data_IF_402908779537
#
_entry.id   IF_402908779537
#
_cell.length_a   1.000
_cell.length_b   1.000
_cell.length_c   1.000
_cell.angle_alpha   90.00
_cell.angle_beta   90.00
_cell.angle_gamma   90.00
#
_symmetry.space_group_name_H-M   'P 1'
#
loop_
_entity.id
_entity.type
_entity.pdbx_description
1 polymer ?
#
# COMPACT_ATOMS: atom_id res chain seq x y z
N UNK A 1 -12.69 -37.49 15.08
CA UNK A 1 -13.25 -36.41 15.26
C UNK A 1 -12.15 -35.38 14.72
N UNK A 2 -12.98 -34.64 14.06
CA UNK A 2 -11.49 -33.17 13.58
C UNK A 2 -10.50 -32.72 14.66
N UNK A 3 -10.06 -32.08 14.05
CA UNK A 3 -9.29 -31.13 15.10
C UNK A 3 -9.52 -30.11 15.43
N UNK A 4 -9.19 -29.02 16.31
CA UNK A 4 -9.69 -28.30 17.29
C UNK A 4 -9.40 -27.32 15.17
N UNK A 5 -10.28 -26.17 15.29
CA UNK A 5 -10.40 -25.50 14.17
C UNK A 5 -11.28 -23.76 14.03
N UNK A 6 -11.17 -23.01 12.91
CA UNK A 6 -11.82 -22.08 12.51
C UNK A 6 -13.31 -21.99 13.50
N UNK A 7 -13.64 -23.22 13.47
CA UNK A 7 -15.41 -23.32 13.77
C UNK A 7 -15.60 -24.10 14.57
N UNK A 8 -14.79 -24.85 15.27
CA UNK A 8 -14.50 -26.19 15.96
C UNK A 8 -13.84 -26.33 17.15
N UNK A 9 -14.23 -26.03 18.63
CA UNK A 9 -13.32 -26.15 19.85
C UNK A 9 -13.83 -26.90 20.81
N UNK A 10 -13.26 -27.97 21.52
CA UNK A 10 -13.01 -28.95 22.70
C UNK A 10 -12.98 -28.65 24.11
N UNK A 11 -13.57 -29.16 25.10
CA UNK A 11 -13.66 -28.79 26.61
C UNK A 11 -13.99 -30.09 27.10
N UNK A 12 -12.96 -30.72 27.88
CA UNK A 12 -13.36 -32.05 28.43
C UNK A 12 -14.21 -31.37 29.53
N UNK A 13 -15.02 -30.65 30.27
CA UNK A 13 -15.90 -30.56 31.19
C UNK A 13 -16.55 -28.63 30.70
N UNK A 14 -17.91 -28.48 31.76
CA UNK A 14 -18.09 -26.84 31.79
C UNK A 14 -17.42 -26.26 32.52
N UNK A 15 -16.95 -24.98 32.08
CA UNK A 15 -16.93 -23.79 32.92
C UNK A 15 -17.32 -22.67 32.22
N UNK A 16 -18.03 -21.57 33.64
CA UNK A 16 -18.89 -20.26 32.94
C UNK A 16 -18.16 -19.31 31.67
N UNK A 17 -16.59 -19.79 31.82
CA UNK A 17 -15.57 -19.12 30.97
C UNK A 17 -15.71 -19.30 29.71
N UNK A 18 -16.06 -20.17 29.37
CA UNK A 18 -16.61 -20.76 28.14
C UNK A 18 -17.35 -20.12 27.57
N UNK A 19 -18.52 -19.27 27.99
CA UNK A 19 -19.02 -18.42 27.15
C UNK A 19 -18.20 -17.44 26.55
N UNK A 20 -17.16 -17.32 26.69
CA UNK A 20 -15.91 -16.07 25.84
C UNK A 20 -15.92 -17.01 24.27
N UNK A 21 -15.55 -18.63 24.52
CA UNK A 21 -15.59 -19.41 22.95
C UNK A 21 -16.96 -18.77 22.12
N UNK A 22 -18.03 -19.43 22.97
CA UNK A 22 -19.20 -18.79 22.07
C UNK A 22 -19.76 -17.41 21.65
N UNK A 23 -19.30 -16.17 22.55
CA UNK A 23 -19.26 -15.31 21.91
C UNK A 23 -18.37 -15.30 21.38
N UNK A 24 -17.05 -15.78 20.97
CA UNK A 24 -15.77 -15.50 19.84
C UNK A 24 -16.67 -16.27 18.67
N UNK A 25 -17.75 -17.62 18.50
CA UNK A 25 -17.88 -17.93 17.39
C UNK A 25 -18.77 -17.00 16.77
N UNK A 26 -20.22 -16.70 17.78
CA UNK A 26 -20.96 -15.79 17.40
C UNK A 26 -20.83 -14.23 16.68
N UNK A 27 -19.44 -14.20 16.98
CA UNK A 27 -18.95 -12.79 16.18
C UNK A 27 -18.22 -12.60 15.12
N UNK A 28 -17.61 -14.44 14.75
CA UNK A 28 -17.25 -14.58 13.42
C UNK A 28 -18.34 -15.35 12.63
N UNK A 29 -17.98 -16.49 12.36
CA UNK A 29 -18.75 -17.46 11.39
C UNK A 29 -19.99 -18.33 12.08
N UNK A 30 -19.91 -18.21 13.16
CA UNK A 30 -20.82 -19.36 13.86
C UNK A 30 -19.25 -20.69 14.32
N UNK A 31 -19.76 -21.93 14.67
CA UNK A 31 -18.96 -22.62 14.88
C UNK A 31 -19.76 -23.79 16.26
N UNK A 32 -18.84 -24.67 16.47
CA UNK A 32 -19.39 -25.41 17.70
C UNK A 32 -18.07 -25.96 18.71
N UNK A 33 -18.90 -25.42 19.97
CA UNK A 33 -18.25 -26.02 21.17
C UNK A 33 -18.76 -27.52 21.81
N UNK A 34 -17.82 -28.43 21.68
CA UNK A 34 -18.18 -29.58 22.06
C UNK A 34 -17.51 -29.78 24.02
N UNK A 35 -18.28 -29.87 25.06
CA UNK A 35 -18.28 -30.10 25.94
C UNK A 35 -17.92 -31.77 26.62
N UNK A 36 -16.81 -32.24 26.72
CA UNK A 36 -16.84 -34.14 27.51
C UNK A 36 -15.73 -34.29 26.27
N UNK A 37 -14.85 -33.56 25.63
CA UNK A 37 -13.93 -34.12 24.55
C UNK A 37 -12.72 -33.25 24.97
N UNK A 38 -11.46 -34.27 24.76
CA UNK A 38 -10.20 -33.56 25.12
C UNK A 38 -9.50 -32.95 23.58
N UNK A 39 -8.48 -32.13 23.68
CA UNK A 39 -8.02 -31.60 22.77
C UNK A 39 -7.65 -32.73 21.14
N UNK A 40 -7.52 -34.05 21.67
CA UNK A 40 -7.27 -34.80 20.47
C UNK A 40 -8.42 -35.28 20.27
N UNK A 41 -9.28 -34.99 20.43
CA UNK A 41 -10.92 -35.33 20.07
C UNK A 41 -11.30 -36.80 20.50
N UNK A 42 -10.85 -37.12 21.72
CA UNK A 42 -10.85 -37.90 22.42
C UNK A 42 -12.40 -37.87 23.47
N UNK A 43 -13.18 -38.52 23.29
CA UNK A 43 -14.34 -38.58 23.95
C UNK A 43 -14.08 -38.88 25.78
N UNK A 44 -14.19 -37.85 26.35
CA UNK A 44 -13.74 -38.64 27.90
C UNK A 44 -15.02 -38.54 28.97
N UNK A 45 -16.33 -37.61 28.29
CA UNK A 45 -17.46 -37.83 28.78
C UNK A 45 -17.76 -36.80 29.57
N UNK A 46 -19.42 -36.21 30.41
CA UNK A 46 -19.48 -35.09 31.10
C UNK A 46 -20.20 -35.72 32.01
N UNK A 47 -19.66 -35.05 33.29
CA UNK A 47 -20.69 -35.36 34.60
C UNK A 47 -22.26 -34.37 34.37
N UNK A 48 -23.55 -35.28 35.04
CA UNK A 48 -24.21 -34.11 35.40
C UNK A 48 -24.78 -34.24 34.33
N UNK A 49 -24.47 -34.55 32.96
CA UNK A 49 -25.09 -34.05 31.47
C UNK A 49 -26.80 -33.53 31.17
N UNK A 50 -27.45 -34.42 32.30
CA UNK A 50 -28.79 -33.78 32.09
C UNK A 50 -28.97 -32.54 32.97
N UNK A 51 -28.20 -31.94 33.57
CA UNK A 51 -28.08 -30.83 34.29
C UNK A 51 -27.78 -29.57 33.59
N UNK A 52 -26.35 -29.93 32.74
CA UNK A 52 -25.48 -28.81 31.76
C UNK A 52 -26.62 -29.30 30.85
N UNK A 53 -27.45 -29.84 30.21
CA UNK A 53 -28.34 -29.30 29.22
C UNK A 53 -29.36 -28.36 29.64
N UNK A 54 -29.76 -28.10 31.07
CA UNK A 54 -30.59 -27.17 31.22
C UNK A 54 -29.52 -26.03 31.74
N UNK A 55 -28.71 -25.96 32.37
CA UNK A 55 -27.68 -24.85 32.71
C UNK A 55 -27.08 -23.92 32.02
N UNK A 56 -26.62 -24.70 30.00
CA UNK A 56 -25.85 -23.63 29.25
C UNK A 56 -26.81 -23.02 28.62
N UNK A 57 -27.77 -23.48 28.15
CA UNK A 57 -28.84 -22.43 27.05
C UNK A 57 -29.24 -20.83 27.75
N UNK A 58 -29.27 -21.66 29.60
CA UNK A 58 -29.74 -20.18 30.52
C UNK A 58 -28.64 -19.49 30.63
N UNK A 59 -27.30 -20.00 30.85
CA UNK A 59 -26.54 -19.07 30.98
C UNK A 59 -25.88 -18.39 29.84
N UNK A 60 -26.37 -19.03 28.74
CA UNK A 60 -25.75 -18.10 27.52
C UNK A 60 -26.76 -17.21 26.95
N UNK A 61 -28.14 -17.38 27.31
CA UNK A 61 -28.77 -16.82 27.21
C UNK A 61 -28.96 -15.43 28.10
N UNK A 62 -28.55 -15.60 29.64
CA UNK A 62 -28.28 -14.35 30.42
C UNK A 62 -27.22 -13.67 30.42
N UNK A 63 -25.98 -14.27 30.12
CA UNK A 63 -24.84 -13.41 29.88
C UNK A 63 -24.60 -12.67 28.89
N UNK A 64 -24.87 -13.79 27.37
CA UNK A 64 -24.58 -13.33 26.45
C UNK A 64 -25.79 -12.50 25.53
N UNK A 65 -27.13 -12.66 26.09
CA UNK A 65 -28.34 -12.48 25.24
C UNK A 65 -28.64 -13.07 24.16
N UNK A 66 -28.42 -14.08 24.04
CA UNK A 66 -28.48 -15.18 22.78
C UNK A 66 -29.20 -16.50 22.83
N UNK A 67 -29.35 -16.94 21.68
CA UNK A 67 -29.94 -18.23 22.05
C UNK A 67 -28.92 -19.35 21.28
N UNK A 68 -28.72 -21.13 21.60
CA UNK A 68 -27.76 -21.78 20.77
C UNK A 68 -28.25 -23.07 20.86
N UNK A 69 -28.25 -24.29 19.81
CA UNK A 69 -28.60 -25.20 19.96
C UNK A 69 -27.84 -25.99 20.89
N UNK A 70 -28.43 -26.65 22.19
CA UNK A 70 -27.59 -27.51 22.71
C UNK A 70 -27.81 -29.02 22.38
N UNK A 71 -27.13 -30.06 22.54
CA UNK A 71 -27.38 -31.49 22.13
C UNK A 71 -26.38 -32.34 23.23
N UNK A 72 -27.31 -33.06 23.43
CA UNK A 72 -27.01 -34.57 23.91
C UNK A 72 -26.10 -35.56 22.83
N UNK A 73 -25.23 -36.05 23.15
CA UNK A 73 -24.06 -36.98 22.03
C UNK A 73 -24.18 -37.85 22.57
N UNK A 74 -23.78 -38.93 22.64
CA UNK A 74 -22.90 -40.56 22.66
C UNK A 74 -22.22 -41.33 22.39
N UNK A 75 -20.80 -41.39 22.22
CA UNK A 75 -20.14 -41.77 22.01
C UNK A 75 -19.01 -42.93 23.09
N UNK A 76 -19.10 -44.12 22.64
CA UNK A 76 -18.18 -45.56 23.36
C UNK A 76 -19.10 -45.37 24.34
N UNK A 77 -20.22 -45.18 25.09
CA UNK A 77 -20.88 -45.33 26.11
C UNK A 77 -20.75 -43.90 26.83
N UNK A 78 -20.23 -42.75 26.75
CA UNK A 78 -20.04 -41.47 27.05
C UNK A 78 -20.65 -40.16 26.58
N UNK A 79 -21.18 -39.50 27.15
CA UNK A 79 -21.96 -38.57 26.94
C UNK A 79 -21.63 -37.46 26.83
N UNK A 80 -21.69 -36.71 25.91
CA UNK A 80 -20.93 -35.24 25.19
C UNK A 80 -21.81 -33.98 25.01
N UNK A 81 -21.83 -32.91 25.16
CA UNK A 81 -22.92 -32.03 24.90
C UNK A 81 -22.17 -31.06 23.66
N UNK A 82 -22.97 -31.30 22.67
CA UNK A 82 -22.65 -30.48 21.39
C UNK A 82 -23.48 -29.37 21.47
N UNK A 83 -22.50 -28.00 21.35
CA UNK A 83 -23.11 -26.64 21.36
C UNK A 83 -23.16 -26.20 20.14
N UNK A 84 -24.42 -25.85 19.26
CA UNK A 84 -23.74 -25.27 18.03
C UNK A 84 -24.38 -23.93 18.11
N UNK A 85 -23.43 -22.83 17.41
CA UNK A 85 -23.77 -21.44 17.32
C UNK A 85 -23.58 -20.65 15.74
N UNK A 86 -24.75 -20.17 15.58
CA UNK A 86 -24.49 -19.12 14.32
C UNK A 86 -23.96 -17.95 14.53
N UNK A 87 -23.96 -17.34 13.47
CA UNK A 87 -23.14 -16.01 12.93
C UNK A 87 -24.16 -14.82 13.54
N UNK A 88 -23.71 -14.09 14.44
CA UNK A 88 -24.93 -13.31 14.67
C UNK A 88 -24.43 -11.76 14.13
N UNK A 89 -25.86 -11.25 13.94
CA UNK A 89 -25.38 -9.83 13.02
C UNK A 89 -25.11 -8.79 13.46
N UNK A 90 -25.33 -8.71 14.86
CA UNK A 90 -25.08 -7.67 16.39
C UNK A 90 -23.88 -8.39 17.00
N UNK A 91 -22.98 -6.96 17.45
CA UNK A 91 -21.75 -7.78 18.55
C UNK A 91 -22.15 -8.24 19.72
N UNK A 92 -21.84 -9.07 19.93
CA UNK A 92 -22.43 -10.51 21.25
C UNK A 92 -20.89 -9.55 22.43
N UNK A 93 -21.07 -8.91 23.62
CA UNK A 93 -20.18 -9.34 24.45
C UNK A 93 -20.47 -10.19 25.70
N UNK A 94 -18.89 -10.24 26.32
CA UNK A 94 -19.49 -11.26 27.32
C UNK A 94 -18.48 -10.70 28.74
N UNK A 95 -19.24 -10.06 29.38
CA UNK A 95 -18.53 -9.52 30.87
C UNK A 95 -18.10 -7.96 30.05
N UNK A 96 -18.70 -6.89 29.17
CA UNK A 96 -18.44 -6.12 28.68
C UNK A 96 -17.06 -6.28 27.72
N UNK A 97 -16.24 -7.14 27.22
CA UNK A 97 -15.62 -7.65 26.15
C UNK A 97 -16.21 -8.20 25.17
N UNK A 98 -15.38 -8.12 24.02
CA UNK A 98 -15.71 -8.63 22.75
C UNK A 98 -14.82 -9.18 22.16
N UNK A 99 -15.04 -11.01 22.13
CA UNK A 99 -14.43 -11.78 21.53
C UNK A 99 -14.56 -11.90 20.40
N UNK A 100 -13.34 -12.65 19.22
CA UNK A 100 -13.70 -12.86 18.06
C UNK A 100 -12.46 -14.40 17.72
N UNK A 101 -13.07 -15.46 16.86
CA UNK A 101 -12.25 -16.75 16.69
C UNK A 101 -11.56 -16.15 15.40
N UNK A 102 -10.47 -16.24 15.52
CA UNK A 102 -9.38 -16.54 14.73
C UNK A 102 -8.62 -18.19 14.31
N UNK A 103 -8.51 -18.54 13.52
CA UNK A 103 -8.08 -20.10 13.71
C UNK A 103 -8.30 -20.82 14.49
N UNK A 104 -7.84 -21.49 15.50
CA UNK A 104 -8.02 -22.33 16.80
C UNK A 104 -8.08 -21.55 18.01
N UNK A 105 -7.96 -20.38 17.47
CA UNK A 105 -7.60 -18.89 19.07
C UNK A 105 -8.73 -18.19 18.87
N UNK A 106 -9.39 -17.67 20.26
CA UNK A 106 -10.18 -16.79 20.63
C UNK A 106 -9.81 -15.42 21.10
N UNK A 107 -10.04 -14.18 20.59
CA UNK A 107 -8.77 -13.20 20.84
C UNK A 107 -9.84 -11.97 21.40
N UNK A 108 -9.23 -11.22 22.40
CA UNK A 108 -10.13 -10.05 23.03
C UNK A 108 -9.65 -9.30 21.84
N UNK A 109 -10.99 -8.56 21.28
CA UNK A 109 -11.00 -7.60 20.50
C UNK A 109 -10.53 -5.87 20.99
N UNK A 110 -9.73 -5.06 21.04
CA UNK A 110 -9.56 -4.04 21.83
C UNK A 110 -8.95 -3.23 20.38
N UNK A 111 -8.77 -1.38 20.73
CA UNK A 111 -8.54 -0.78 20.15
C UNK A 111 -8.68 -0.60 18.59
N UNK A 112 -8.25 -0.01 17.42
CA UNK A 112 -8.93 -0.62 16.18
C UNK A 112 -9.10 -1.68 15.87
N UNK A 113 -9.23 -2.86 16.20
CA UNK A 113 -9.87 -4.06 15.59
C UNK A 113 -11.32 -3.98 16.24
N UNK A 114 -11.59 -3.91 17.68
CA UNK A 114 -13.11 -3.28 17.93
C UNK A 114 -13.78 -2.53 17.80
N UNK A 115 -13.33 -1.33 16.81
CA UNK A 115 -13.85 -0.06 16.43
C UNK A 115 -14.49 -0.60 14.87
N UNK A 116 -13.34 -1.44 14.21
CA UNK A 116 -13.73 -2.07 12.63
C UNK A 116 -14.84 -3.10 13.06
N UNK A 117 -14.50 -4.24 13.79
CA UNK A 117 -15.57 -5.00 14.49
C UNK A 117 -16.74 -4.53 14.88
N UNK A 118 -16.76 -3.15 15.13
CA UNK A 118 -18.14 -2.77 15.56
C UNK A 118 -18.94 -2.03 14.09
N UNK A 119 -18.38 -1.35 13.66
CA UNK A 119 -18.34 -0.61 12.39
C UNK A 119 -19.55 -1.91 11.57
N UNK A 120 -18.30 -3.11 11.39
CA UNK A 120 -18.73 -3.85 10.85
C UNK A 120 -20.04 -4.67 10.68
N UNK A 121 -20.57 -5.06 12.22
CA UNK A 121 -21.37 -5.35 12.75
C UNK A 121 -22.79 -4.40 12.63
N UNK A 122 -22.52 -2.92 12.26
CA UNK A 122 -23.57 -1.89 12.33
C UNK A 122 -24.07 -1.98 10.43
N UNK A 123 -23.05 -2.90 9.97
CA UNK A 123 -23.28 -2.38 8.00
C UNK A 123 -22.76 -1.32 7.99
N UNK A 124 -21.76 -0.27 8.75
CA UNK A 124 -20.75 1.02 8.15
C UNK A 124 -19.26 0.50 7.93
N UNK A 125 -18.86 1.43 7.01
CA UNK A 125 -17.53 1.96 7.00
C UNK A 125 -17.05 2.63 7.24
N UNK A 126 -15.40 2.61 7.96
CA UNK A 126 -14.54 3.84 8.02
C UNK A 126 -14.80 4.77 7.76
N UNK A 127 -14.98 4.96 6.19
CA UNK A 127 -14.63 6.01 5.17
C UNK A 127 -16.66 6.80 5.11
N UNK A 128 -17.37 5.62 5.83
CA UNK A 128 -18.73 6.39 6.05
C UNK A 128 -19.50 7.16 6.75
N UNK A 129 -18.43 6.95 8.19
CA UNK A 129 -18.87 7.44 9.62
C UNK A 129 -18.49 9.32 9.05
N UNK A 130 -19.85 10.01 9.96
CA UNK A 130 -20.23 10.99 9.89
C UNK A 130 -18.87 11.95 10.75
N UNK A 131 -18.56 13.16 10.16
CA UNK A 131 -17.72 13.96 10.92
C UNK A 131 -18.59 15.15 11.24
N UNK A 132 -18.97 15.64 12.78
CA UNK A 132 -19.65 16.49 12.93
C UNK A 132 -19.42 17.67 12.95
N UNK A 133 -18.23 18.18 12.99
CA UNK A 133 -17.42 19.08 12.84
C UNK A 133 -17.00 20.09 11.28
N UNK A 134 -17.07 19.02 10.64
CA UNK A 134 -16.86 19.32 8.64
C UNK A 134 -17.92 20.19 8.46
N UNK A 135 -17.87 21.05 8.08
CA UNK A 135 -18.73 22.03 7.08
C UNK A 135 -18.92 21.69 5.64
N UNK A 136 -19.80 22.34 4.89
CA UNK A 136 -19.86 21.93 3.97
C UNK A 136 -18.64 23.32 2.91
N UNK A 137 -18.75 24.78 3.34
CA UNK A 137 -17.86 25.62 3.21
C UNK A 137 -16.84 25.57 3.23
N UNK A 138 -16.19 24.26 3.66
CA UNK A 138 -15.12 24.04 4.31
C UNK A 138 -14.11 23.31 2.93
N UNK A 139 -14.82 22.67 2.16
CA UNK A 139 -14.68 21.78 0.93
C UNK A 139 -14.37 23.10 -0.18
N UNK A 140 -13.18 22.11 -0.93
CA UNK A 140 -12.28 22.91 -2.12
C UNK A 140 -13.65 22.74 -3.66
N UNK A 141 -13.87 24.08 -3.90
CA UNK A 141 -14.43 24.26 -4.94
C UNK A 141 -13.87 23.91 -6.35
N UNK A 142 -12.44 23.95 -6.38
CA UNK A 142 -12.18 23.73 -7.19
C UNK A 142 -11.58 22.08 -7.51
N UNK A 143 -12.11 21.28 -6.43
CA UNK A 143 -12.20 19.80 -6.67
C UNK A 143 -13.43 19.60 -7.21
N UNK A 144 -14.22 20.13 -6.85
CA UNK A 144 -15.79 19.80 -7.02
C UNK A 144 -15.93 20.46 -8.68
N UNK A 145 -15.29 21.41 -9.22
CA UNK A 145 -15.39 21.72 -10.78
C UNK A 145 -14.42 20.16 -11.45
N UNK A 146 -13.21 19.84 -10.67
CA UNK A 146 -12.66 18.80 -11.46
C UNK A 146 -13.37 17.61 -11.05
N UNK A 147 -14.13 17.11 -10.76
CA UNK A 147 -14.93 15.92 -10.56
C UNK A 147 -16.16 16.42 -11.37
N UNK A 148 -16.62 17.14 -11.39
CA UNK A 148 -18.29 17.10 -12.91
C UNK A 148 -17.08 17.25 -14.11
N UNK A 149 -16.04 17.67 -14.23
CA UNK A 149 -15.29 17.73 -15.45
C UNK A 149 -14.78 16.29 -15.91
N UNK A 150 -14.52 15.53 -14.95
CA UNK A 150 -14.21 14.07 -15.43
C UNK A 150 -15.31 13.36 -15.19
N UNK A 151 -16.61 13.17 -14.33
CA UNK A 151 -17.93 12.62 -14.32
C UNK A 151 -18.68 12.71 -15.50
N UNK A 152 -18.58 14.22 -16.30
CA UNK A 152 -19.16 14.26 -17.52
C UNK A 152 -18.51 13.41 -18.70
N UNK A 153 -17.01 13.70 -18.53
CA UNK A 153 -16.09 12.97 -19.48
C UNK A 153 -16.77 11.10 -19.06
N UNK A 154 -16.66 10.75 -18.01
CA UNK A 154 -16.89 9.34 -17.68
C UNK A 154 -18.24 8.95 -17.98
N UNK A 155 -19.17 9.87 -18.49
CA UNK A 155 -20.69 9.33 -18.67
C UNK A 155 -21.53 8.30 -17.42
N UNK A 156 -20.82 8.82 -16.53
CA UNK A 156 -21.17 7.68 -15.21
C UNK A 156 -22.29 8.58 -14.75
N UNK A 157 -22.06 9.66 -14.87
CA UNK A 157 -23.43 10.08 -14.18
C UNK A 157 -24.31 11.13 -14.45
N UNK A 158 -25.38 11.46 -14.58
CA UNK A 158 -26.55 12.10 -15.62
C UNK A 158 -25.63 13.62 -15.88
N UNK A 159 -26.24 14.30 -16.49
CA UNK A 159 -25.81 15.52 -16.50
C UNK A 159 -26.50 16.43 -16.08
N UNK A 160 -28.19 16.52 -15.39
CA UNK A 160 -28.49 16.81 -15.07
C UNK A 160 -28.20 17.23 -13.17
N UNK A 161 -27.69 15.49 -12.69
CA UNK A 161 -26.73 15.61 -11.37
C UNK A 161 -25.63 16.77 -11.25
N UNK A 162 -24.74 16.52 -12.55
CA UNK A 162 -23.61 17.24 -12.47
C UNK A 162 -24.13 19.06 -12.38
N UNK A 163 -25.22 19.35 -13.23
CA UNK A 163 -25.55 20.89 -12.88
C UNK A 163 -25.79 21.24 -11.69
N UNK A 164 -26.47 20.55 -10.65
CA UNK A 164 -26.77 20.36 -9.37
C UNK A 164 -25.70 21.60 -8.47
N UNK A 165 -25.79 21.85 -7.29
CA UNK A 165 -24.89 22.31 -6.62
C UNK A 165 -23.99 21.37 -5.83
N UNK A 166 -22.98 22.30 -5.11
CA UNK A 166 -22.58 21.58 -4.70
C UNK A 166 -22.89 20.34 -3.26
N UNK A 167 -24.07 20.51 -2.53
CA UNK A 167 -25.17 20.15 -1.57
C UNK A 167 -25.46 19.18 -2.36
N UNK A 168 -26.13 19.20 -3.67
CA UNK A 168 -27.33 18.00 -4.10
C UNK A 168 -25.51 17.32 -5.10
N UNK A 169 -24.66 17.37 -5.14
CA UNK A 169 -24.02 16.17 -5.73
C UNK A 169 -23.36 16.02 -4.74
N UNK A 170 -22.94 16.19 -3.12
CA UNK A 170 -22.52 15.77 -2.15
C UNK A 170 -23.64 14.71 -1.80
N UNK A 171 -25.14 15.15 -1.92
CA UNK A 171 -25.77 13.90 -1.82
C UNK A 171 -26.13 12.77 -3.02
N UNK A 172 -25.90 13.00 -4.19
CA UNK A 172 -25.63 12.55 -5.38
C UNK A 172 -25.14 10.86 -4.67
N UNK A 173 -23.65 11.34 -4.34
CA UNK A 173 -22.55 10.54 -4.02
C UNK A 173 -22.54 10.07 -2.76
N UNK A 174 -23.83 10.33 -2.03
CA UNK A 174 -23.88 9.20 -0.66
C UNK A 174 -23.05 9.82 0.25
N UNK A 175 -21.80 10.88 0.74
CA UNK A 175 -21.52 11.38 1.02
C UNK A 175 -22.04 12.23 2.56
N UNK A 176 -23.30 12.10 2.43
CA UNK A 176 -24.05 13.13 3.79
C UNK A 176 -24.34 11.47 4.87
N UNK A 177 -24.69 11.49 6.10
CA UNK A 177 -25.21 10.55 6.83
C UNK A 177 -25.83 11.32 7.91
N UNK A 178 -27.40 11.72 7.51
CA UNK A 178 -28.03 12.47 7.92
C UNK A 178 -27.82 14.15 7.87
N UNK A 179 -27.40 15.05 8.99
CA UNK A 179 -27.06 15.93 8.53
C UNK A 179 -25.25 16.63 8.25
N UNK A 180 -24.75 15.37 8.93
CA UNK A 180 -23.40 15.68 8.76
C UNK A 180 -22.54 14.81 7.73
N UNK A 181 -21.45 15.73 7.11
CA UNK A 181 -20.96 14.85 5.59
C UNK A 181 -19.61 13.88 6.73
N UNK A 182 -19.92 12.43 5.98
CA UNK A 182 -18.71 11.44 6.03
C UNK A 182 -17.31 11.96 5.72
N UNK A 183 -16.56 10.95 6.21
CA UNK A 183 -15.18 10.69 5.92
C UNK A 183 -14.62 11.42 4.89
N UNK A 184 -15.47 10.22 4.10
CA UNK A 184 -15.35 10.16 2.60
C UNK A 184 -15.13 11.93 2.11
N UNK A 185 -16.00 12.42 2.22
CA UNK A 185 -16.24 14.54 1.75
C UNK A 185 -14.81 14.96 1.98
N UNK A 186 -14.67 14.58 3.37
CA UNK A 186 -13.04 15.37 3.87
C UNK A 186 -12.08 14.22 3.19
N UNK A 187 -11.82 13.32 2.71
CA UNK A 187 -11.09 12.99 2.18
C UNK A 187 -10.68 13.10 0.23
N UNK A 188 -12.24 13.25 0.22
CA UNK A 188 -12.34 13.54 -1.23
C UNK A 188 -12.32 15.01 -1.83
N UNK A 189 -12.50 16.22 -1.28
CA UNK A 189 -12.95 17.24 -1.33
C UNK A 189 -12.56 17.96 -0.28
N UNK A 190 -11.67 18.02 0.89
CA UNK A 190 -11.41 19.11 1.95
C UNK A 190 -10.04 19.65 1.22
N UNK A 191 -9.64 20.66 1.12
CA UNK A 191 -7.89 20.83 0.73
C UNK A 191 -7.08 20.53 1.66
N UNK A 192 -7.22 20.20 2.98
CA UNK A 192 -6.42 19.48 4.14
C UNK A 192 -7.44 18.45 4.72
N UNK A 193 -7.84 17.53 4.07
CA UNK A 193 -7.99 16.30 5.14
C UNK A 193 -7.53 15.85 6.11
N UNK A 194 -6.22 16.21 5.96
CA UNK A 194 -5.26 15.89 7.65
C UNK A 194 -5.70 15.93 9.09
N UNK A 195 -6.82 16.96 8.56
CA UNK A 195 -7.33 17.98 10.22
C UNK A 195 -8.55 17.12 10.68
N UNK A 196 -8.95 16.01 9.77
CA UNK A 196 -9.83 15.32 9.95
C UNK A 196 -9.46 13.82 10.47
N UNK A 197 -8.37 13.38 9.35
CA UNK A 197 -8.09 11.91 8.89
C UNK A 197 -6.22 12.46 9.40
N UNK A 198 -5.82 11.69 10.53
CA UNK A 198 -4.28 11.46 10.64
C UNK A 198 -3.79 10.66 9.39
N UNK A 199 -2.42 11.37 8.70
CA UNK A 199 -1.75 9.99 7.86
C UNK A 199 -2.82 10.62 6.24
N UNK A 200 -3.25 11.03 6.23
CA UNK A 200 -4.40 11.52 5.05
C UNK A 200 -3.86 12.17 3.86
N UNK A 201 -2.54 11.91 3.37
CA UNK A 201 -1.17 12.42 2.64
C UNK A 201 -0.21 10.97 2.19
N UNK A 202 0.69 11.19 1.23
CA UNK A 202 1.46 10.18 0.85
C UNK A 202 3.09 10.60 0.64
N UNK A 203 4.14 9.92 1.08
CA UNK A 203 5.55 10.20 1.40
C UNK A 203 5.85 9.14 -0.05
N UNK A 204 7.05 10.09 -0.82
CA UNK A 204 7.66 9.44 -1.47
C UNK A 204 9.12 9.75 -1.52
N UNK A 205 9.56 8.32 -1.29
CA UNK A 205 11.26 8.79 -1.48
C UNK A 205 12.36 8.04 -2.23
N UNK A 206 12.76 8.41 -2.35
CA UNK A 206 14.01 7.68 -3.34
C UNK A 206 15.05 6.90 -2.48
N UNK A 207 15.23 6.13 -3.16
CA UNK A 207 16.23 5.36 -1.86
C UNK A 207 17.69 4.21 -2.98
N UNK A 208 18.76 4.37 -2.38
CA UNK A 208 20.20 3.51 -3.04
C UNK A 208 19.86 2.62 -2.61
N UNK A 209 20.89 1.30 -2.53
CA UNK A 209 20.71 0.02 -2.20
C UNK A 209 20.70 0.25 -0.39
N UNK A 210 19.61 -0.93 0.06
CA UNK A 210 19.62 -0.98 1.68
C UNK A 210 18.11 -0.22 1.69
N UNK A 211 18.52 0.76 2.49
CA UNK A 211 17.45 2.01 3.34
C UNK A 211 18.23 3.26 3.30
N UNK A 212 19.29 3.84 2.70
CA UNK A 212 19.48 4.88 2.68
C UNK A 212 18.41 5.73 1.68
N UNK A 213 18.09 6.69 2.24
CA UNK A 213 17.06 7.96 1.70
C UNK A 213 18.15 8.66 1.13
N UNK A 214 17.94 9.31 -0.14
CA UNK A 214 18.73 10.24 -1.07
C UNK A 214 17.88 11.44 -0.52
N UNK A 215 16.38 11.28 -1.36
CA UNK A 215 15.73 12.67 -0.84
C UNK A 215 14.17 11.99 -1.07
N UNK A 216 13.31 12.80 -0.18
CA UNK A 216 11.62 12.56 -0.19
C UNK A 216 10.75 13.35 -0.35
N UNK A 217 9.61 12.97 -1.06
CA UNK A 217 8.37 14.50 -1.17
C UNK A 217 7.33 14.23 0.14
N UNK A 218 6.65 15.42 0.40
CA UNK A 218 4.91 14.56 1.12
C UNK A 218 4.49 15.32 0.49
N UNK A 219 3.32 14.39 -0.36
CA UNK A 219 2.12 15.10 -1.21
C UNK A 219 0.65 14.89 -0.74
N UNK A 220 0.50 16.55 -0.14
CA UNK A 220 -0.80 16.94 0.37
C UNK A 220 -2.00 17.39 -0.47
N UNK A 221 -3.11 17.30 0.64
CA UNK A 221 -4.03 17.71 -0.19
C UNK A 221 -4.85 16.57 -0.41
N UNK A 222 -6.65 16.68 -1.14
CA UNK A 222 -7.25 16.34 -1.33
C UNK A 222 -7.00 14.57 -2.15
N UNK A 223 -7.71 13.86 -1.86
CA UNK A 223 -7.26 12.67 -2.81
C UNK A 223 -7.40 12.90 -4.15
N UNK A 224 -8.12 13.82 -5.03
CA UNK A 224 -7.98 14.14 -6.32
C UNK A 224 -7.05 14.99 -6.64
N UNK A 225 -6.25 15.59 -5.73
CA UNK A 225 -5.26 16.60 -5.85
C UNK A 225 -3.53 15.73 -5.51
N UNK A 226 -4.16 14.77 -4.60
CA UNK A 226 -2.90 13.55 -4.33
C UNK A 226 -2.47 13.05 -5.94
N UNK A 227 -3.80 12.45 -5.92
CA UNK A 227 -3.20 11.53 -7.32
C UNK A 227 -2.79 12.00 -8.58
N UNK A 228 -3.18 13.45 -9.21
CA UNK A 228 -2.48 13.96 -9.86
C UNK A 228 -1.42 14.67 -9.68
N UNK A 229 -1.04 15.48 -8.43
CA UNK A 229 0.30 15.50 -7.92
C UNK A 229 1.25 14.27 -8.03
N UNK A 230 1.00 13.24 -7.45
CA UNK A 230 1.74 11.93 -7.27
C UNK A 230 1.82 11.85 -8.93
N UNK A 231 1.14 11.47 -9.86
CA UNK A 231 1.13 10.96 -11.08
C UNK A 231 2.59 11.60 -12.14
N UNK A 232 2.49 13.12 -11.67
CA UNK A 232 3.43 13.98 -12.30
C UNK A 232 5.11 14.33 -11.29
N UNK A 233 4.76 14.41 -9.89
CA UNK A 233 5.79 14.01 -9.35
C UNK A 233 6.95 12.71 -9.39
N UNK A 234 6.03 11.34 -9.76
CA UNK A 234 6.63 10.52 -9.96
C UNK A 234 7.13 10.15 -11.33
N UNK A 235 6.82 10.93 -12.44
CA UNK A 235 6.61 10.71 -13.88
C UNK A 235 7.79 11.51 -13.88
N UNK A 236 8.17 12.62 -13.53
CA UNK A 236 9.02 13.95 -13.98
C UNK A 236 10.26 13.63 -12.71
N UNK A 237 10.37 13.25 -11.52
CA UNK A 237 11.62 13.44 -10.51
C UNK A 237 11.96 12.22 -10.12
N UNK A 238 11.30 10.58 -9.83
CA UNK A 238 11.31 9.72 -9.57
C UNK A 238 11.66 9.04 -10.30
N UNK A 239 10.99 8.96 -11.50
CA UNK A 239 10.85 7.56 -12.86
C UNK A 239 12.48 8.56 -13.98
N UNK A 240 13.55 7.84 -14.33
CA UNK A 240 13.42 8.75 -14.90
C UNK A 240 13.21 7.46 -16.70
N UNK A 241 13.22 8.39 -17.61
CA UNK A 241 12.39 7.85 -19.60
C UNK A 241 13.86 7.75 -19.63
N UNK A 242 13.15 6.25 -20.41
CA UNK A 242 14.12 5.96 -21.37
C UNK A 242 13.81 6.13 -22.81
N UNK A 243 15.34 6.85 -23.09
CA UNK A 243 15.37 7.26 -24.43
C UNK A 243 15.23 6.48 -25.55
N UNK A 244 14.93 6.32 -26.58
CA UNK A 244 15.35 5.21 -27.26
C UNK A 244 14.74 6.27 -28.80
N UNK A 245 15.33 5.56 -30.17
CA UNK A 245 14.96 6.71 -31.93
C UNK A 245 14.39 5.89 -32.46
N UNK A 246 13.26 5.66 -32.88
CA UNK A 246 12.74 5.06 -34.28
C UNK A 246 12.83 6.13 -35.33
N UNK A 247 14.05 5.74 -36.23
CA UNK A 247 14.46 6.53 -36.79
C UNK A 247 14.97 7.78 -36.43
N UNK A 248 14.58 8.86 -37.01
CA UNK A 248 14.63 10.15 -36.28
C UNK A 248 13.59 10.66 -35.42
N UNK A 249 12.82 10.36 -34.85
CA UNK A 249 11.82 10.16 -33.98
C UNK A 249 12.41 9.81 -32.45
N UNK A 250 12.52 10.81 -31.43
CA UNK A 250 12.43 10.26 -29.84
C UNK A 250 11.65 9.85 -29.22
N UNK A 251 11.49 8.74 -28.79
CA UNK A 251 10.69 7.90 -27.82
C UNK A 251 11.25 8.25 -26.71
N UNK A 252 9.95 8.62 -25.62
CA UNK A 252 10.51 8.62 -24.25
C UNK A 252 9.74 7.44 -23.34
N UNK A 253 9.86 6.68 -22.56
CA UNK A 253 9.10 5.45 -21.96
C UNK A 253 9.01 5.51 -20.81
N UNK A 254 8.18 5.77 -20.09
CA UNK A 254 9.08 5.77 -18.43
C UNK A 254 9.07 3.70 -18.46
N UNK A 255 9.96 3.41 -17.17
CA UNK A 255 9.81 2.39 -16.53
C UNK A 255 8.50 1.64 -16.06
N UNK A 256 7.22 2.63 -15.91
CA UNK A 256 6.27 1.85 -15.53
C UNK A 256 4.83 2.42 -16.18
N UNK A 257 4.39 1.49 -17.08
CA UNK A 257 2.93 2.56 -17.63
C UNK A 257 1.72 3.42 -16.59
N UNK A 258 2.02 4.38 -17.40
CA UNK A 258 1.18 5.39 -16.69
C UNK A 258 -0.36 5.13 -16.52
N UNK A 259 -0.31 4.07 -17.38
CA UNK A 259 -2.14 3.76 -16.41
C UNK A 259 -1.87 2.31 -15.45
N UNK A 260 -1.07 1.51 -15.24
CA UNK A 260 -0.90 1.07 -14.26
C UNK A 260 -0.35 1.43 -13.14
N UNK A 261 0.40 2.73 -13.28
CA UNK A 261 0.82 3.52 -12.26
C UNK A 261 -0.36 3.84 -11.14
N UNK A 262 -1.21 4.75 -12.11
CA UNK A 262 -2.33 5.61 -11.82
C UNK A 262 -3.43 4.31 -11.25
N UNK A 263 -3.24 3.35 -11.48
CA UNK A 263 -4.32 2.14 -11.41
C UNK A 263 -4.32 2.04 -9.42
N UNK A 264 -2.60 1.64 -9.74
CA UNK A 264 -2.12 1.44 -8.70
C UNK A 264 -2.39 2.41 -7.26
N UNK A 265 -1.82 3.60 -7.74
CA UNK A 265 -2.01 4.75 -6.88
C UNK A 265 -4.08 4.37 -6.56
N UNK A 266 -4.70 4.85 -6.92
CA UNK A 266 -6.04 4.59 -6.47
C UNK A 266 -6.52 3.44 -6.07
N UNK A 267 -5.71 2.09 -6.27
CA UNK A 267 -6.13 1.18 -5.60
C UNK A 267 -5.42 1.24 -4.26
N UNK A 268 -4.33 1.92 -3.97
CA UNK A 268 -4.04 2.35 -2.79
C UNK A 268 -4.67 3.08 -1.84
N UNK A 269 -5.19 4.27 -1.98
CA UNK A 269 -5.98 5.15 -1.76
C UNK A 269 -7.59 4.52 -0.94
N UNK A 270 -8.01 4.01 -2.32
CA UNK A 270 -9.05 2.80 -1.86
C UNK A 270 -9.40 2.19 -0.80
N UNK A 271 -8.04 1.49 -0.75
CA UNK A 271 -8.15 0.34 0.26
C UNK A 271 -6.95 0.35 1.91
N UNK A 272 -6.44 1.72 1.76
CA UNK A 272 -6.23 2.13 3.04
C UNK A 272 -6.99 1.90 3.85
N UNK A 273 -6.55 0.88 5.28
CA UNK A 273 -7.11 1.78 6.49
C UNK A 273 -6.45 3.20 7.07
N UNK A 274 -8.20 3.84 6.65
CA UNK A 274 -7.53 5.71 7.33
C UNK A 274 -7.90 5.54 8.66
N UNK A 275 -8.16 4.53 9.56
CA UNK A 275 -7.95 4.39 11.05
C UNK A 275 -6.60 4.26 11.41
N UNK A 276 -5.85 4.03 10.76
CA UNK A 276 -4.24 3.87 10.92
C UNK A 276 -3.94 5.18 10.68
N UNK A 277 -2.91 5.77 11.50
CA UNK A 277 -2.35 7.00 10.72
C UNK A 277 -1.04 7.68 10.26
N UNK A 278 -0.68 5.94 9.57
CA UNK A 278 0.50 5.88 8.67
C UNK A 278 -0.33 6.31 7.16
N UNK A 279 0.49 7.10 6.65
CA UNK A 279 0.74 7.39 5.32
C UNK A 279 0.94 6.72 4.34
N UNK A 280 0.48 6.60 3.03
CA UNK A 280 0.58 5.99 1.97
C UNK A 280 2.58 5.96 1.61
N UNK A 281 3.29 5.02 1.51
CA UNK A 281 4.57 5.16 1.16
C UNK A 281 4.59 4.74 -0.45
N UNK A 282 5.74 5.58 -0.96
CA UNK A 282 6.11 5.01 -2.17
C UNK A 282 7.64 5.43 -2.13
N UNK A 283 8.30 4.18 -2.21
CA UNK A 283 9.77 4.01 -2.07
C UNK A 283 10.50 3.67 -3.77
N UNK A 284 11.10 4.32 -4.16
CA UNK A 284 11.51 4.14 -5.73
C UNK A 284 12.79 3.88 -5.06
N UNK A 285 13.51 3.07 -6.15
CA UNK A 285 14.75 2.57 -6.42
C UNK A 285 15.22 2.55 -7.46
N UNK A 286 16.33 2.70 -7.94
CA UNK A 286 17.11 2.32 -9.50
C UNK A 286 16.31 1.39 -10.47
N UNK A 287 15.86 -0.12 -9.40
CA UNK A 287 15.55 -1.10 -10.51
C UNK A 287 13.94 -1.34 -10.20
N UNK A 288 13.14 -0.76 -8.94
CA UNK A 288 12.03 -0.88 -8.63
C UNK A 288 10.90 0.61 -8.12
N UNK A 289 10.12 0.03 -7.61
CA UNK A 289 9.17 1.00 -6.75
C UNK A 289 8.15 0.04 -5.98
N UNK A 290 8.32 0.23 -4.81
CA UNK A 290 7.18 -0.40 -4.31
C UNK A 290 5.96 0.81 -3.63
N UNK A 291 4.67 0.44 -3.76
CA UNK A 291 3.65 1.28 -3.07
C UNK A 291 3.18 0.10 -2.28
N UNK A 292 3.03 0.93 -0.70
CA UNK A 292 2.91 0.44 0.46
C UNK A 292 1.59 1.27 0.82
N UNK A 293 0.32 0.40 1.04
CA UNK A 293 -0.54 1.22 2.29
C UNK A 293 -0.76 0.60 3.30
N UNK A 294 -1.19 0.62 4.46
CA UNK A 294 -1.98 0.45 5.90
C UNK A 294 -3.37 -0.44 6.05
N UNK A 295 -3.43 -0.76 4.70
CA UNK A 295 -4.99 -1.79 4.73
C UNK A 295 -4.78 -3.44 4.73
N UNK A 296 -5.87 -3.77 4.92
CA UNK A 296 -5.66 -5.69 4.98
C UNK A 296 -6.41 -6.29 3.83
N UNK A 297 -6.43 -7.55 3.04
CA UNK A 297 -7.60 -8.14 2.41
C UNK A 297 -8.52 -8.58 3.50
N UNK A 298 -9.62 -8.68 2.79
CA UNK A 298 -11.19 -8.97 3.22
C UNK A 298 -10.38 -10.37 3.57
N UNK A 299 -11.72 -10.90 5.02
CA UNK A 299 -11.67 -11.93 5.90
C UNK A 299 -11.78 -13.14 4.86
N UNK A 300 -10.75 -13.92 5.08
CA UNK A 300 -9.96 -15.38 3.89
C UNK A 300 -9.82 -14.92 2.91
N UNK A 301 -9.18 -13.82 2.25
CA UNK A 301 -8.89 -13.62 1.20
C UNK A 301 -7.13 -13.94 1.44
N UNK A 302 -6.74 -14.43 0.26
CA UNK A 302 -4.98 -14.36 -0.04
C UNK A 302 -4.63 -13.44 -1.25
N UNK A 303 -3.31 -13.06 -1.38
CA UNK A 303 -2.77 -12.81 -2.90
C UNK A 303 -3.01 -13.93 -3.44
N UNK A 304 -3.47 -14.99 -3.83
CA UNK A 304 -3.64 -15.79 -4.76
C UNK A 304 -4.94 -15.29 -4.86
N UNK A 305 -5.73 -14.95 -4.07
CA UNK A 305 -7.20 -15.12 -4.53
C UNK A 305 -7.44 -13.49 -4.60
N UNK A 306 -6.36 -12.58 -4.60
CA UNK A 306 -6.60 -11.14 -5.47
C UNK A 306 -5.99 -11.54 -6.73
N UNK A 307 -5.26 -12.36 -7.02
CA UNK A 307 -4.75 -12.18 -8.39
C UNK A 307 -5.78 -13.05 -9.34
N UNK A 308 -6.45 -13.50 -8.89
CA UNK A 308 -7.67 -14.33 -9.36
C UNK A 308 -9.20 -13.30 -9.73
N UNK A 309 -10.00 -14.18 -10.07
CA UNK A 309 -11.17 -13.36 -10.89
C UNK A 309 -12.41 -13.38 -9.41
N UNK A 310 -12.41 -12.27 -8.96
CA UNK A 310 -13.14 -11.72 -7.45
C UNK A 310 -13.95 -10.76 -7.90
N UNK A 311 -14.90 -10.22 -6.71
CA UNK A 311 -15.93 -9.16 -6.97
C UNK A 311 -14.99 -8.22 -6.15
N UNK A 312 -15.71 -6.70 -6.56
CA UNK A 312 -15.47 -5.88 -5.74
C UNK A 312 -15.52 -5.84 -4.69
N UNK A 313 -14.55 -5.40 -3.92
CA UNK A 313 -14.57 -5.37 -2.06
C UNK A 313 -13.58 -3.89 -1.71
N UNK A 314 -14.02 -2.90 -1.75
CA UNK A 314 -13.56 -1.90 -1.66
C UNK A 314 -13.14 -1.53 0.00
N UNK A 315 -12.07 -1.40 0.26
CA UNK A 315 -11.95 -1.13 1.98
C UNK A 315 -12.54 0.60 2.01
N UNK A 316 -12.91 1.21 1.55
CA UNK A 316 -13.27 2.74 1.94
C UNK A 316 -14.25 2.67 0.24
N UNK A 317 -15.83 1.42 0.65
CA UNK A 317 -16.81 2.13 -0.27
C UNK A 317 -16.88 3.37 -0.85
N UNK A 318 -17.00 4.42 -0.16
CA UNK A 318 -17.83 5.93 -0.70
C UNK A 318 -16.31 6.41 -1.25
N UNK A 319 -15.40 6.66 -0.91
CA UNK A 319 -14.18 6.38 -1.69
C UNK A 319 -13.92 6.08 -3.28
N UNK A 320 -14.59 4.47 -3.10
CA UNK A 320 -14.59 4.18 -4.52
C UNK A 320 -15.83 4.81 -5.33
N UNK A 321 -17.17 4.61 -4.61
CA UNK A 321 -18.16 5.38 -5.36
C UNK A 321 -17.84 6.48 -6.21
N UNK A 322 -16.98 7.40 -5.34
CA UNK A 322 -17.07 8.66 -5.84
C UNK A 322 -15.76 8.62 -7.19
N UNK A 323 -14.68 7.85 -6.68
CA UNK A 323 -13.77 7.69 -7.93
C UNK A 323 -14.44 6.97 -9.33
N UNK A 324 -15.67 6.06 -9.12
CA UNK A 324 -16.35 5.12 -10.27
C UNK A 324 -16.77 6.45 -10.98
N UNK A 325 -17.94 6.81 -10.18
CA UNK A 325 -18.38 8.01 -10.89
C UNK A 325 -17.50 9.04 -11.42
N UNK A 326 -17.29 9.68 -11.07
CA UNK A 326 -15.13 10.37 -11.72
C UNK A 326 -15.12 10.09 -12.71
N UNK A 327 -14.94 8.14 -13.05
CA UNK A 327 -14.19 7.69 -14.38
C UNK A 327 -12.67 7.38 -14.14
N UNK A 328 -12.35 7.52 -12.23
CA UNK A 328 -11.29 7.31 -12.28
C UNK A 328 -10.88 6.02 -12.22
N UNK A 329 -11.46 4.96 -11.68
CA UNK A 329 -11.87 3.96 -11.46
C UNK A 329 -13.17 2.86 -12.42
N UNK A 330 -12.52 1.46 -12.46
CA UNK A 330 -13.56 0.67 -12.92
C UNK A 330 -14.43 0.21 -11.83
N UNK A 331 -15.81 -0.24 -11.98
CA UNK A 331 -16.32 -1.48 -10.60
C UNK A 331 -15.88 -2.79 -11.37
N UNK A 332 -16.64 -3.84 -10.72
CA UNK A 332 -16.22 -5.29 -11.21
C UNK A 332 -14.82 -5.80 -10.57
N UNK A 333 -14.36 -5.23 -9.55
CA UNK A 333 -12.84 -6.06 -8.92
C UNK A 333 -11.42 -6.23 -10.30
N UNK A 334 -11.52 -5.32 -10.86
CA UNK A 334 -10.81 -5.18 -12.07
C UNK A 334 -9.55 -4.98 -12.09
N UNK A 335 -9.27 -3.69 -10.81
CA UNK A 335 -7.95 -3.05 -10.53
C UNK A 335 -6.52 -3.83 -11.07
N UNK A 336 -6.42 -4.81 -10.05
CA UNK A 336 -5.27 -5.59 -10.33
C UNK A 336 -4.90 -6.02 -11.68
N UNK A 337 -5.81 -6.78 -12.49
CA UNK A 337 -6.10 -7.47 -13.68
C UNK A 337 -5.45 -5.73 -14.75
N UNK A 338 -6.25 -5.07 -14.73
CA UNK A 338 -5.41 -4.11 -15.51
C UNK A 338 -4.23 -2.94 -15.17
N UNK A 339 -3.70 -3.34 -14.07
CA UNK A 339 -2.25 -3.43 -13.75
C UNK A 339 -1.38 -4.03 -14.56
N UNK A 340 -1.26 -5.81 -14.32
CA UNK A 340 -0.99 -6.59 -14.73
C UNK A 340 -1.10 -6.60 -16.68
N UNK A 341 -1.99 -6.43 -16.98
CA UNK A 341 -2.43 -6.11 -18.69
C UNK A 341 -1.67 -4.88 -19.21
N UNK A 342 -1.98 -3.62 -18.37
CA UNK A 342 -1.10 -2.72 -18.66
C UNK A 342 0.59 -2.82 -18.99
N UNK A 343 0.91 -3.45 -18.03
CA UNK A 343 2.42 -3.85 -17.91
C UNK A 343 2.63 -4.99 -18.90
N UNK A 344 1.68 -5.93 -19.23
CA UNK A 344 2.29 -6.51 -20.22
C UNK A 344 2.14 -6.13 -21.71
N UNK A 345 1.13 -5.76 -21.84
CA UNK A 345 0.90 -4.77 -23.22
C UNK A 345 1.94 -3.78 -23.77
N UNK A 346 2.80 -3.09 -22.87
CA UNK A 346 3.95 -1.90 -22.64
C UNK A 346 5.14 -2.60 -22.59
N UNK A 347 5.06 -4.16 -22.44
CA UNK A 347 6.31 -5.14 -22.16
C UNK A 347 7.26 -4.79 -21.27
N UNK A 348 6.53 -4.47 -20.20
CA UNK A 348 6.99 -5.18 -18.87
C UNK A 348 6.67 -5.94 -18.15
N UNK A 349 7.76 -5.78 -17.14
CA UNK A 349 7.12 -7.06 -16.06
C UNK A 349 5.97 -6.84 -15.36
N UNK A 350 5.79 -7.81 -15.56
CA UNK A 350 4.18 -8.14 -13.93
C UNK A 350 4.37 -7.55 -12.65
N UNK A 351 3.88 -6.84 -12.04
CA UNK A 351 4.08 -6.51 -10.94
C UNK A 351 4.06 -7.69 -9.50
N UNK A 352 4.70 -7.50 -8.91
CA UNK A 352 4.47 -8.36 -7.07
C UNK A 352 3.33 -8.01 -6.21
N UNK A 353 2.40 -8.46 -6.12
CA UNK A 353 1.59 -7.99 -4.54
C UNK A 353 1.91 -8.74 -3.74
N UNK A 354 2.17 -8.19 -2.31
CA UNK A 354 2.26 -8.56 -1.44
C UNK A 354 1.69 -8.17 -0.04
N UNK A 355 0.85 -9.15 0.72
CA UNK A 355 0.19 -8.48 2.00
C UNK A 355 0.69 -9.20 3.05
N UNK A 356 1.38 -8.60 4.20
CA UNK A 356 2.23 -8.78 5.17
C UNK A 356 1.24 -7.72 6.11
N UNK A 357 2.13 -7.96 7.43
CA UNK A 357 1.39 -7.04 9.11
C UNK A 357 1.89 -5.71 9.17
N UNK A 358 2.45 -5.28 7.82
CA UNK A 358 2.69 -3.80 7.54
C UNK A 358 1.89 -3.14 6.29
N UNK A 359 1.06 -3.83 6.13
CA UNK A 359 -0.22 -3.40 5.09
C UNK A 359 0.10 -4.63 3.34
N UNK A 360 -0.31 -4.06 2.19
CA UNK A 360 -0.98 -3.95 1.18
C UNK A 360 0.81 -3.54 0.11
N UNK A 361 1.51 -4.36 -0.35
CA UNK A 361 2.49 -3.84 -1.19
C UNK A 361 2.10 -4.11 -2.64
N UNK A 362 2.22 -3.37 -3.59
CA UNK A 362 1.96 -3.47 -4.54
C UNK A 362 3.27 -2.80 -5.04
N UNK A 363 4.47 -3.56 -6.24
CA UNK A 363 5.89 -3.92 -6.68
C UNK A 363 6.15 -3.98 -7.76
N UNK A 364 6.04 -3.14 -8.62
CA UNK A 364 7.06 -2.69 -10.14
C UNK A 364 8.50 -2.96 -9.73
N UNK A 365 9.26 -3.87 -10.85
CA UNK A 365 10.64 -4.23 -11.10
C UNK A 365 10.37 -3.83 -12.42
N UNK A 366 11.66 -2.71 -12.66
CA UNK A 366 12.14 -2.62 -13.58
C UNK A 366 13.75 -2.63 -14.05
N UNK A 367 14.12 -2.48 -14.93
CA UNK A 367 15.50 -2.65 -15.69
C UNK A 367 15.49 -1.23 -16.86
N UNK A 368 16.72 -0.33 -16.41
CA UNK A 368 16.19 0.44 -17.17
C UNK A 368 17.70 -0.06 -18.38
N UNK A 369 17.61 -0.30 -19.70
CA UNK A 369 18.20 -1.16 -20.66
C UNK A 369 19.97 0.00 -20.37
N UNK A 370 20.91 -1.33 -20.35
CA UNK A 370 22.11 -0.35 -20.26
C UNK A 370 22.08 0.10 -21.49
N UNK A 371 22.71 1.54 -21.47
CA UNK A 371 23.13 2.57 -22.29
C UNK A 371 23.78 1.65 -23.10
N UNK A 372 23.00 1.04 -24.98
CA UNK A 372 23.84 0.63 -25.79
C UNK A 372 24.54 1.92 -26.20
N UNK A 373 25.66 1.76 -25.76
CA UNK A 373 26.67 2.62 -26.52
C UNK A 373 27.21 2.30 -27.68
N UNK A 374 26.73 2.66 -28.80
CA UNK A 374 27.19 2.86 -30.33
C UNK A 374 28.25 3.17 -30.64
N UNK A 375 29.37 2.09 -29.94
CA UNK A 375 30.59 1.65 -30.95
C UNK A 375 31.56 0.39 -30.64
N UNK A 376 31.00 -0.95 -30.91
CA UNK A 376 32.17 -1.71 -30.88
C UNK A 376 33.45 -1.26 -31.58
N UNK A 377 34.55 -0.66 -31.02
CA UNK A 377 35.64 -0.64 -31.12
C UNK A 377 36.33 -1.49 -30.20
N UNK A 378 37.31 -2.74 -30.47
CA UNK A 378 37.82 -3.67 -29.76
C UNK A 378 39.05 -3.35 -28.94
N UNK A 379 38.97 -3.18 -27.65
CA UNK A 379 40.19 -2.98 -26.92
C UNK A 379 39.93 -3.35 -25.82
N UNK A 380 39.96 -4.66 -24.95
CA UNK A 380 39.85 -5.04 -23.84
C UNK A 380 40.92 -4.17 -22.92
N UNK A 381 40.02 -3.71 -22.06
CA UNK A 381 41.34 -3.34 -20.79
C UNK A 381 40.25 -2.72 -19.11
N UNK A 382 39.61 -3.53 -18.52
CA UNK A 382 39.19 -3.72 -17.20
C UNK A 382 38.40 -2.13 -16.74
N UNK A 383 37.16 -2.70 -16.41
CA UNK A 383 36.11 -2.15 -15.35
C UNK A 383 36.11 -1.71 -14.32
N UNK A 384 36.12 -0.15 -13.78
CA UNK A 384 36.82 -0.05 -12.92
C UNK A 384 35.81 1.32 -12.50
N UNK A 385 34.75 1.90 -11.82
CA UNK A 385 33.93 2.99 -11.29
C UNK A 385 33.67 4.01 -12.51
N UNK A 386 32.13 4.71 -12.69
CA UNK A 386 31.73 5.03 -13.43
C UNK A 386 31.49 6.61 -12.43
N UNK A 387 32.77 6.90 -12.81
CA UNK A 387 33.34 8.83 -12.27
C UNK A 387 32.54 9.55 -13.38
N UNK A 388 31.45 10.45 -13.04
CA UNK A 388 31.53 11.72 -14.25
C UNK A 388 32.04 12.17 -14.70
N UNK A 389 33.12 12.34 -15.48
CA UNK A 389 34.25 13.34 -15.71
C UNK A 389 33.63 14.19 -16.46
N UNK A 390 34.00 15.45 -16.16
CA UNK A 390 33.68 17.03 -17.58
C UNK A 390 34.53 16.39 -18.99
N UNK A 391 34.08 16.74 -19.60
CA UNK A 391 34.80 16.72 -20.65
C UNK A 391 36.43 17.26 -20.55
N UNK A 392 36.34 18.51 -19.64
CA UNK A 392 37.65 19.18 -19.38
C UNK A 392 38.54 17.91 -18.87
N UNK A 393 38.13 17.27 -17.92
CA UNK A 393 38.67 16.56 -16.47
C UNK A 393 39.35 15.64 -17.53
N UNK A 394 38.37 14.63 -18.64
CA UNK A 394 38.98 13.78 -19.70
C UNK A 394 39.96 14.15 -20.22
N UNK A 395 39.95 15.56 -20.71
CA UNK A 395 41.25 15.94 -21.87
C UNK A 395 42.61 15.74 -20.99
N UNK A 396 42.10 16.54 -20.01
CA UNK A 396 43.54 17.06 -18.88
C UNK A 396 44.05 15.55 -18.15
N UNK A 397 43.46 14.24 -18.17
CA UNK A 397 44.13 12.95 -17.44
C UNK A 397 44.43 13.05 -19.56
N UNK A 398 43.96 12.74 -20.49
CA UNK A 398 44.28 12.35 -21.30
C UNK A 398 45.45 12.84 -22.06
N UNK A 399 45.92 14.11 -21.65
CA UNK A 399 47.24 14.90 -21.80
C UNK A 399 47.83 14.65 -21.15
N UNK A 400 47.73 14.28 -19.55
CA UNK A 400 48.87 13.73 -18.38
C UNK A 400 49.01 12.47 -18.80
N UNK A 401 48.29 12.44 -19.40
CA UNK A 401 48.95 10.41 -19.58
C UNK A 401 50.00 10.21 -20.50
N UNK A 402 50.23 10.77 -21.92
CA UNK A 402 51.38 11.79 -22.29
C UNK A 402 52.11 12.21 -22.20
N UNK A 403 51.74 13.75 -21.26
CA UNK A 403 52.60 14.33 -20.73
C UNK A 403 52.77 14.06 -19.00
N UNK A 404 53.22 13.13 -18.36
CA UNK A 404 53.32 13.68 -16.90
C UNK A 404 54.05 14.37 -16.45
N UNK A 405 55.06 15.37 -16.50
CA UNK A 405 55.55 16.18 -16.10
C UNK A 405 54.93 17.50 -16.70
N UNK A 406 54.12 18.10 -17.35
CA UNK A 406 53.34 18.89 -17.96
C UNK A 406 53.03 19.79 -16.56
N UNK A 407 53.24 21.30 -16.92
CA UNK A 407 52.96 22.09 -16.33
C UNK A 407 51.33 22.49 -15.99
N UNK A 408 51.00 23.40 -15.72
CA UNK A 408 49.55 24.22 -15.49
C UNK A 408 49.35 24.91 -16.87
N UNK A 409 50.32 25.84 -16.79
CA UNK A 409 50.53 26.50 -18.02
C UNK A 409 50.83 26.01 -19.37
N UNK A 410 51.63 24.60 -19.78
CA UNK A 410 51.76 23.98 -20.44
C UNK A 410 50.49 23.25 -21.05
N UNK A 411 49.46 22.70 -19.66
CA UNK A 411 48.19 21.79 -20.14
C UNK A 411 47.36 23.10 -20.91
N UNK A 412 47.54 24.65 -20.13
CA UNK A 412 46.54 25.50 -20.65
C UNK A 412 46.40 25.77 -21.93
N UNK A 413 47.52 25.85 -22.47
CA UNK A 413 48.20 25.93 -23.75
C UNK A 413 48.05 25.25 -25.05
N UNK A 414 47.85 23.94 -24.70
CA UNK A 414 47.59 22.82 -25.35
C UNK A 414 46.18 22.15 -25.24
N UNK A 415 45.42 22.72 -24.34
CA UNK A 415 44.12 22.08 -24.60
C UNK A 415 43.51 23.06 -24.96
N UNK A 416 42.29 23.10 -25.88
CA UNK A 416 41.40 24.01 -26.50
C UNK A 416 40.11 24.39 -24.94
N UNK A 417 40.19 25.54 -24.73
CA UNK A 417 38.90 26.19 -24.17
C UNK A 417 39.14 26.20 -22.37
N UNK A 418 40.11 26.33 -21.88
CA UNK A 418 40.80 25.84 -20.45
C UNK A 418 41.03 26.74 -20.40
N UNK A 419 41.75 27.76 -19.31
CA UNK A 419 42.31 28.85 -18.56
C UNK A 419 43.20 28.08 -17.47
N UNK A 420 44.37 28.64 -17.23
CA UNK A 420 45.41 28.26 -16.00
C UNK A 420 44.48 27.97 -14.92
N UNK A 421 43.52 28.95 -14.62
CA UNK A 421 43.11 28.39 -13.29
C UNK A 421 42.00 27.24 -13.53
N UNK A 422 41.33 27.41 -14.34
CA UNK A 422 40.33 26.10 -14.65
C UNK A 422 41.27 24.70 -15.04
N UNK A 423 42.29 24.70 -15.11
CA UNK A 423 43.67 23.66 -15.11
C UNK A 423 43.82 23.43 -13.88
N UNK A 424 43.95 24.44 -12.95
CA UNK A 424 44.37 24.36 -11.04
C UNK A 424 42.97 23.43 -10.65
N UNK A 425 41.89 24.04 -11.11
CA UNK A 425 40.20 23.68 -10.49
C UNK A 425 40.21 22.24 -10.91
N UNK A 426 40.26 21.90 -12.05
CA UNK A 426 40.50 20.54 -12.51
C UNK A 426 41.40 19.37 -12.05
N UNK A 427 42.51 19.76 -11.72
CA UNK A 427 43.56 19.06 -11.57
C UNK A 427 43.41 18.88 -9.83
N UNK A 428 43.04 19.55 -9.09
CA UNK A 428 42.55 19.90 -7.84
C UNK A 428 41.10 18.66 -7.54
N UNK A 429 40.29 18.79 -8.31
CA UNK A 429 39.08 17.92 -8.32
C UNK A 429 39.55 16.30 -9.00
N UNK A 430 40.06 16.21 -9.78
CA UNK A 430 40.88 15.20 -9.57
C UNK A 430 42.10 14.33 -9.10
N UNK A 431 42.60 15.19 -8.03
CA UNK A 431 43.07 14.46 -7.14
C UNK A 431 42.07 13.97 -5.73
N UNK A 432 40.91 15.05 -5.45
CA UNK A 432 39.80 14.89 -4.63
C UNK A 432 39.16 13.39 -4.87
N UNK A 433 39.16 13.55 -6.21
CA UNK A 433 38.36 12.25 -7.13
C UNK A 433 39.11 10.90 -6.43
N UNK A 434 40.77 10.95 -6.28
CA UNK A 434 41.42 9.61 -5.94
C UNK A 434 42.11 9.34 -7.16
N UNK A 435 41.56 10.36 -8.72
CA UNK A 435 42.26 9.48 -9.80
C UNK A 435 43.62 10.14 -10.14
N UNK A 436 44.07 11.38 -9.51
CA UNK A 436 45.32 11.96 -9.75
C UNK A 436 46.09 12.62 -8.77
N UNK A 437 47.43 11.83 -8.21
CA UNK A 437 48.50 12.33 -7.61
C UNK A 437 49.62 13.06 -8.35
N UNK A 438 49.92 13.84 -7.67
CA UNK A 438 51.52 14.37 -7.90
C UNK A 438 52.69 13.54 -7.04
N UNK A 439 53.76 13.36 -7.49
CA UNK A 439 54.52 12.99 -7.17
C UNK A 439 56.01 13.75 -7.03
N UNK A 440 56.58 13.68 -6.22
CA UNK A 440 57.80 15.02 -6.23
C UNK A 440 57.55 16.40 -5.53
N UNK A 441 58.61 16.90 -5.74
CA UNK A 441 58.44 18.47 -5.67
C UNK A 441 58.10 19.53 -6.39
N UNK A 442 57.74 20.89 -6.29
CA UNK A 442 57.18 21.86 -6.85
C UNK A 442 58.41 22.08 -9.06
N UNK A 443 59.54 21.45 -8.24
CA UNK A 443 60.19 21.72 -9.80
C UNK A 443 60.83 20.61 -10.09
N UNK A 444 60.71 19.47 -9.82
CA UNK A 444 60.79 17.99 -10.87
C UNK A 444 59.90 16.82 -10.29
N UNK A 445 58.62 17.24 -10.19
CA UNK A 445 57.60 16.46 -9.72
C UNK A 445 56.32 16.03 -11.40
N UNK A 446 55.81 15.07 -11.22
CA UNK A 446 54.91 14.86 -12.36
C UNK A 446 53.63 14.03 -11.52
N UNK A 447 53.01 14.13 -13.04
CA UNK A 447 51.38 13.69 -12.24
C UNK A 447 51.01 11.99 -12.88
N UNK A 448 50.68 11.78 -11.54
CA UNK A 448 50.35 9.92 -11.51
C UNK A 448 49.00 9.70 -11.98
N UNK A 449 48.28 9.44 -12.72
CA UNK A 449 47.39 9.01 -13.02
C UNK A 449 47.17 7.84 -11.91
N UNK A 450 46.02 7.50 -11.12
CA UNK A 450 45.96 6.18 -10.54
C UNK A 450 44.44 5.51 -11.17
N UNK A 451 44.97 4.61 -11.05
CA UNK A 451 43.71 3.65 -11.61
C UNK A 451 42.53 2.93 -11.11
#
# INVERSE_FOLDING_TARGET
MNTESQNIEFKESWRDDYLKWICGFVNAQGGVLYIGIKDDGEVCGVHDAKKLMEDIPNKVRDMLGILVDVNLKEKDDKQYIEIITEAYPYPISFRGKYYQRSGATNQELKGAALDRFMLRKQGKTWDGVPVPYLKEEELDNATFDLFRKYAKRSGRMEEVDLMDDNHGLLEKLRLYEGNYLKRAAALLFHPDPERYVTGAFVKAGFFREGMDLVYQDEVHGNLFQQIAKLMDLLCTKYMKAVITYEGIQRIETLPIPREALREALLNACINKDYAEPSPIQIRVYENKMEIVNGGVLPDGWTVETLLSSHRSFPYNPDIANAFFRSGEIEAWGRGIERIITACKNDGFSTPEFRCDASGIWTIFKFEYPERATTQKTTQKTTQKIGLNLTEQQRAILSFLKEYPEATRKEISENLLNITEDGVKYNLSRLQELGLLKRVGGRKQGYWQILE
#
